data_IF_714837502698
#
_entry.id   IF_714837502698
#
_cell.length_a   1.000
_cell.length_b   1.000
_cell.length_c   1.000
_cell.angle_alpha   90.00
_cell.angle_beta   90.00
_cell.angle_gamma   90.00
#
_symmetry.space_group_name_H-M   'P 1'
#
loop_
_entity.id
_entity.type
_entity.pdbx_description
1 polymer ?
#
# COMPACT_ATOMS: atom_id res chain seq x y z
N UNK A 1 23.28 136.96 -50.17
CA UNK A 1 24.50 135.82 -49.05
C UNK A 1 23.72 134.82 -48.15
N UNK A 2 22.33 135.63 -47.69
CA UNK A 2 21.51 134.82 -46.47
C UNK A 2 20.40 133.75 -47.49
N UNK A 3 19.81 133.99 -48.86
CA UNK A 3 18.60 133.07 -49.57
C UNK A 3 19.55 131.63 -50.03
N UNK A 4 20.76 131.84 -50.62
CA UNK A 4 21.78 130.44 -50.93
C UNK A 4 21.88 129.73 -50.03
N UNK A 5 22.01 129.99 -48.77
CA UNK A 5 22.32 129.65 -47.30
C UNK A 5 20.66 128.63 -46.83
N UNK A 6 19.55 129.68 -47.39
CA UNK A 6 18.44 128.81 -46.74
C UNK A 6 18.14 127.75 -47.89
N UNK A 7 18.68 127.66 -49.04
CA UNK A 7 18.22 126.86 -50.44
C UNK A 7 18.75 125.44 -49.98
N UNK A 8 20.44 125.12 -49.47
CA UNK A 8 21.12 124.35 -49.21
C UNK A 8 20.57 124.19 -47.95
N UNK A 9 20.25 124.61 -47.32
CA UNK A 9 19.71 124.13 -45.54
C UNK A 9 18.61 123.27 -45.91
N UNK A 10 17.56 123.48 -46.87
CA UNK A 10 16.26 123.13 -47.27
C UNK A 10 16.18 122.29 -47.88
N UNK A 11 17.80 121.28 -48.97
CA UNK A 11 17.82 120.58 -49.84
C UNK A 11 18.40 119.84 -48.60
N UNK A 12 19.44 119.82 -47.87
CA UNK A 12 20.37 119.21 -46.88
C UNK A 12 18.99 118.55 -45.59
N UNK A 13 17.78 119.24 -45.53
CA UNK A 13 16.84 118.94 -44.66
C UNK A 13 16.52 117.77 -45.02
N UNK A 14 15.89 118.01 -46.52
CA UNK A 14 15.21 117.19 -47.67
C UNK A 14 15.75 115.60 -47.62
N UNK A 15 17.26 116.00 -47.61
CA UNK A 15 18.04 114.43 -47.78
C UNK A 15 18.43 113.68 -46.38
N UNK A 16 18.50 114.21 -45.41
CA UNK A 16 18.35 114.02 -44.25
C UNK A 16 17.11 113.34 -43.62
N UNK A 17 15.79 114.42 -44.22
CA UNK A 17 14.48 113.50 -44.08
C UNK A 17 14.62 112.18 -44.47
N UNK A 18 14.72 112.11 -45.86
CA UNK A 18 15.01 110.56 -47.31
C UNK A 18 15.77 109.50 -46.60
N UNK A 19 17.03 109.90 -45.64
CA UNK A 19 17.40 109.22 -45.33
C UNK A 19 17.22 108.49 -43.88
N UNK A 20 16.07 109.45 -42.94
CA UNK A 20 15.69 108.94 -41.99
C UNK A 20 14.55 108.07 -42.64
N UNK A 21 13.56 108.46 -43.00
CA UNK A 21 12.11 107.52 -43.94
C UNK A 21 13.49 106.16 -44.28
N UNK A 22 14.34 106.62 -44.91
CA UNK A 22 14.65 105.10 -45.45
C UNK A 22 15.67 104.34 -44.27
N UNK A 23 16.23 104.85 -43.49
CA UNK A 23 16.75 103.78 -42.48
C UNK A 23 15.55 103.30 -41.29
N UNK A 24 14.57 104.07 -41.10
CA UNK A 24 13.29 103.26 -40.63
C UNK A 24 12.69 102.21 -41.48
N UNK A 25 12.17 102.33 -42.09
CA UNK A 25 12.13 101.19 -43.22
C UNK A 25 12.95 100.08 -43.39
N UNK A 26 14.23 99.90 -43.04
CA UNK A 26 14.93 98.98 -43.15
C UNK A 26 14.63 98.58 -41.52
N UNK A 27 14.56 99.24 -40.87
CA UNK A 27 15.23 98.62 -39.50
C UNK A 27 13.44 98.25 -39.50
N UNK A 28 12.76 98.48 -39.50
CA UNK A 28 11.24 97.87 -39.19
C UNK A 28 11.06 96.77 -40.38
N UNK A 29 11.84 96.52 -41.62
CA UNK A 29 11.84 95.08 -42.60
C UNK A 29 12.97 94.14 -41.33
N UNK A 30 14.07 95.18 -40.82
CA UNK A 30 14.90 94.17 -39.98
C UNK A 30 13.98 93.84 -39.01
N UNK A 31 13.11 94.17 -38.20
CA UNK A 31 12.60 93.87 -36.96
C UNK A 31 11.40 92.67 -37.58
N UNK A 32 10.88 92.80 -38.78
CA UNK A 32 9.82 91.91 -39.23
C UNK A 32 10.70 90.12 -39.81
N UNK A 33 12.00 90.66 -39.95
CA UNK A 33 12.61 89.66 -40.49
C UNK A 33 12.70 88.81 -38.90
N UNK A 34 13.42 89.42 -38.31
CA UNK A 34 13.50 89.25 -36.81
C UNK A 34 12.49 88.20 -35.91
N UNK A 35 11.04 89.17 -36.17
CA UNK A 35 10.08 88.37 -35.71
C UNK A 35 10.46 86.85 -36.39
N UNK A 36 9.87 87.17 -37.42
CA UNK A 36 10.38 85.33 -38.35
C UNK A 36 11.20 84.86 -37.56
N UNK A 37 12.19 85.23 -37.66
CA UNK A 37 13.64 83.87 -37.57
C UNK A 37 13.05 83.52 -36.37
N UNK A 38 12.64 84.28 -35.00
CA UNK A 38 12.05 83.83 -33.87
C UNK A 38 10.87 83.40 -34.29
N UNK A 39 9.98 82.99 -34.80
CA UNK A 39 8.98 82.02 -34.32
C UNK A 39 9.32 80.99 -35.39
N UNK A 40 9.81 80.78 -36.33
CA UNK A 40 10.31 79.33 -37.12
C UNK A 40 11.73 78.88 -36.06
N UNK A 41 12.33 79.67 -34.97
CA UNK A 41 13.29 78.75 -34.34
C UNK A 41 12.51 78.54 -33.39
N UNK A 42 11.62 78.75 -32.93
CA UNK A 42 10.61 78.06 -31.73
C UNK A 42 9.61 77.13 -32.31
N UNK A 43 9.28 77.34 -33.68
CA UNK A 43 8.84 76.20 -34.09
C UNK A 43 9.76 74.62 -34.90
N UNK A 44 10.98 75.02 -35.01
CA UNK A 44 11.83 74.43 -35.13
C UNK A 44 12.47 73.68 -34.02
N UNK A 45 12.54 74.54 -33.05
CA UNK A 45 12.93 73.82 -31.63
C UNK A 45 11.57 72.58 -30.93
N UNK A 46 10.45 73.12 -31.53
CA UNK A 46 9.32 72.35 -30.76
C UNK A 46 9.49 71.00 -31.96
N UNK A 47 9.92 71.01 -33.21
CA UNK A 47 9.86 69.63 -33.86
C UNK A 47 11.07 68.95 -33.57
N UNK A 48 12.21 69.44 -33.21
CA UNK A 48 13.31 68.74 -32.81
C UNK A 48 12.87 68.02 -31.13
N UNK A 49 11.74 68.71 -30.65
CA UNK A 49 12.06 68.18 -29.04
C UNK A 49 10.71 67.04 -29.53
N UNK A 50 9.45 67.41 -30.23
CA UNK A 50 8.92 65.96 -30.14
C UNK A 50 9.41 64.68 -31.37
N UNK A 51 10.24 65.14 -32.50
CA UNK A 51 11.24 64.17 -33.19
C UNK A 51 11.85 63.50 -31.59
N UNK A 52 12.62 64.07 -31.10
CA UNK A 52 13.57 63.51 -29.73
C UNK A 52 12.46 62.56 -28.76
N UNK A 53 11.25 63.20 -28.50
CA UNK A 53 10.50 62.57 -27.93
C UNK A 53 10.13 61.01 -28.95
N UNK A 54 9.62 61.19 -29.78
CA UNK A 54 9.23 59.97 -30.71
C UNK A 54 9.92 58.97 -30.93
N UNK A 55 11.45 59.51 -31.12
CA UNK A 55 12.47 58.52 -31.31
C UNK A 55 12.74 57.26 -29.87
N UNK A 56 12.73 58.24 -28.67
CA UNK A 56 13.20 57.45 -27.22
C UNK A 56 11.80 56.90 -27.21
N UNK A 57 10.48 57.22 -27.86
CA UNK A 57 9.45 56.85 -27.12
C UNK A 57 9.57 54.95 -28.31
N UNK A 58 9.75 55.17 -29.35
CA UNK A 58 10.19 54.24 -30.81
C UNK A 58 11.23 53.11 -29.69
N UNK A 59 12.28 53.76 -29.47
CA UNK A 59 13.46 52.79 -28.61
C UNK A 59 12.81 52.13 -27.44
N UNK A 60 12.37 52.52 -26.72
CA UNK A 60 11.40 51.89 -25.40
C UNK A 60 10.75 50.68 -26.09
N UNK A 61 9.75 51.03 -26.97
CA UNK A 61 8.50 50.23 -27.38
C UNK A 61 9.83 48.72 -28.18
N UNK A 62 10.47 49.28 -28.75
CA UNK A 62 11.32 48.16 -29.49
C UNK A 62 11.81 47.45 -28.19
N UNK A 63 12.59 47.89 -27.52
CA UNK A 63 13.25 46.87 -26.08
C UNK A 63 12.25 46.12 -25.62
N UNK A 64 11.24 46.98 -25.03
CA UNK A 64 9.69 46.05 -24.74
C UNK A 64 9.42 44.75 -25.35
N UNK A 65 9.31 44.77 -26.75
CA UNK A 65 9.04 43.87 -27.68
C UNK A 65 10.30 42.61 -27.35
N UNK A 66 11.43 43.08 -27.45
CA UNK A 66 12.28 42.36 -27.41
C UNK A 66 12.45 41.43 -26.34
N UNK A 67 12.12 42.29 -25.21
CA UNK A 67 12.23 41.46 -23.88
C UNK A 67 10.83 40.85 -23.51
N UNK A 68 9.81 40.96 -23.96
CA UNK A 68 8.54 39.96 -23.53
C UNK A 68 8.23 38.98 -24.86
N UNK A 69 8.24 39.34 -25.95
CA UNK A 69 8.42 38.33 -26.97
C UNK A 69 9.45 37.34 -27.66
N UNK A 70 10.45 38.04 -27.50
CA UNK A 70 11.94 37.51 -27.79
C UNK A 70 12.27 37.85 -29.67
N UNK A 71 11.38 38.86 -30.25
CA UNK A 71 11.56 38.54 -31.44
C UNK A 71 11.72 40.54 -31.70
N UNK A 72 12.21 40.60 -32.74
CA UNK A 72 12.72 41.89 -33.69
C UNK A 72 11.08 42.34 -33.76
N UNK A 73 11.18 43.76 -33.54
CA UNK A 73 9.91 44.82 -33.67
C UNK A 73 9.27 44.73 -35.12
N UNK A 74 10.55 44.61 -36.26
CA UNK A 74 9.88 44.39 -37.59
C UNK A 74 8.99 43.31 -38.10
N UNK A 75 9.58 41.95 -37.66
CA UNK A 75 8.89 40.70 -37.19
C UNK A 75 7.94 40.46 -36.68
N UNK A 76 7.32 41.49 -35.56
CA UNK A 76 6.45 41.11 -34.86
C UNK A 76 5.20 42.37 -35.31
N UNK A 77 5.67 43.23 -36.39
CA UNK A 77 5.01 43.73 -37.26
C UNK A 77 4.37 43.04 -38.45
N UNK A 78 5.31 42.27 -38.76
CA UNK A 78 5.12 41.31 -40.45
C UNK A 78 4.11 40.04 -39.92
N UNK A 79 4.44 39.72 -38.76
CA UNK A 79 3.65 38.45 -38.90
C UNK A 79 2.73 38.36 -37.64
N UNK A 80 2.44 39.61 -36.63
CA UNK A 80 1.02 39.69 -35.89
C UNK A 80 0.42 41.29 -35.93
N UNK A 81 0.97 42.40 -37.41
CA UNK A 81 0.10 43.40 -37.59
C UNK A 81 -1.09 43.34 -37.46
N UNK A 82 -1.82 44.46 -37.53
CA UNK A 82 -3.60 44.71 -37.73
C UNK A 82 -3.41 44.23 -38.88
N UNK A 83 -3.08 44.25 -40.33
CA UNK A 83 -3.29 43.90 -40.97
C UNK A 83 -2.98 42.62 -41.88
N UNK A 84 -2.59 41.49 -41.16
CA UNK A 84 -2.00 39.97 -40.75
C UNK A 84 -3.87 39.92 -40.43
N UNK A 85 -4.21 38.85 -40.92
CA UNK A 85 -5.64 38.20 -41.20
C UNK A 85 -4.88 37.05 -39.12
N UNK A 86 -5.89 37.09 -38.65
CA UNK A 86 -5.73 36.34 -37.41
C UNK A 86 -6.30 34.93 -37.43
N UNK A 87 -5.88 34.04 -37.05
CA UNK A 87 -6.18 32.67 -37.21
C UNK A 87 -7.82 32.86 -36.99
N UNK A 88 -8.68 31.35 -38.25
CA UNK A 88 -10.07 31.60 -37.81
C UNK A 88 -10.40 31.18 -36.20
N UNK A 89 -11.69 30.93 -35.78
CA UNK A 89 -11.63 31.02 -33.99
C UNK A 89 -11.40 29.64 -34.03
N UNK A 90 -11.85 29.24 -32.63
CA UNK A 90 -11.38 27.86 -31.87
C UNK A 90 -12.51 26.61 -32.68
N UNK A 91 -13.61 27.44 -32.43
CA UNK A 91 -14.94 26.32 -33.35
C UNK A 91 -14.80 25.92 -34.23
N UNK A 92 -14.73 27.04 -35.44
CA UNK A 92 -14.51 26.63 -37.10
C UNK A 92 -13.34 25.93 -37.59
N UNK A 93 -12.00 26.53 -36.11
CA UNK A 93 -10.93 25.12 -36.31
C UNK A 93 -11.48 23.91 -35.94
N UNK A 94 -12.27 23.86 -34.98
CA UNK A 94 -12.71 22.16 -34.54
C UNK A 94 -13.66 21.14 -35.52
N UNK A 95 -14.02 22.27 -36.20
CA UNK A 95 -15.24 21.85 -36.93
C UNK A 95 -14.15 21.39 -38.01
N UNK A 96 -13.58 22.24 -38.69
CA UNK A 96 -12.66 21.67 -39.63
C UNK A 96 -12.01 20.43 -39.61
N UNK A 97 -11.28 20.40 -38.52
CA UNK A 97 -10.34 19.50 -37.83
C UNK A 97 -11.24 17.85 -37.61
N UNK A 98 -11.94 18.24 -37.22
CA UNK A 98 -13.04 16.88 -37.19
C UNK A 98 -13.87 16.11 -38.37
N UNK A 99 -14.33 17.29 -39.64
CA UNK A 99 -14.62 17.14 -40.77
C UNK A 99 -13.45 16.43 -41.54
N UNK A 100 -12.19 16.86 -41.13
CA UNK A 100 -10.71 16.18 -41.94
C UNK A 100 -10.74 14.91 -41.52
N UNK A 101 -10.94 14.76 -40.24
CA UNK A 101 -10.70 13.54 -39.73
C UNK A 101 -11.42 12.18 -40.04
N UNK A 102 -12.87 12.60 -40.41
CA UNK A 102 -13.88 11.78 -41.07
C UNK A 102 -13.67 11.51 -42.19
N UNK A 103 -12.46 12.07 -42.49
CA UNK A 103 -11.82 12.24 -44.45
C UNK A 103 -12.81 12.67 -45.05
N UNK A 104 -13.53 13.77 -44.51
CA UNK A 104 -14.05 15.07 -45.29
C UNK A 104 -13.35 15.69 -46.49
N UNK A 105 -13.46 16.09 -47.59
CA UNK A 105 -12.71 17.28 -48.20
C UNK A 105 -13.06 18.20 -48.00
N UNK A 106 -12.77 19.05 -46.63
CA UNK A 106 -13.25 20.21 -46.50
C UNK A 106 -11.88 21.28 -46.67
N UNK A 107 -12.22 22.74 -46.74
CA UNK A 107 -10.97 24.15 -47.62
C UNK A 107 -10.82 24.12 -45.92
N UNK A 108 -9.50 25.14 -45.09
CA UNK A 108 -9.56 25.83 -44.31
C UNK A 108 -10.05 26.84 -44.16
N UNK A 109 -10.89 27.01 -42.54
CA UNK A 109 -12.12 28.50 -42.86
C UNK A 109 -10.98 29.91 -42.86
N UNK A 110 -11.30 30.88 -43.38
CA UNK A 110 -10.78 31.77 -43.82
C UNK A 110 -10.27 32.85 -42.68
N UNK A 111 -9.04 33.32 -42.62
CA UNK A 111 -7.96 34.39 -41.39
C UNK A 111 -9.01 35.16 -41.59
N UNK A 112 -9.91 35.91 -39.66
CA UNK A 112 -10.26 36.94 -39.47
C UNK A 112 -9.40 38.05 -39.54
N UNK A 113 -10.27 39.26 -39.95
CA UNK A 113 -9.84 40.50 -39.41
C UNK A 113 -9.65 41.12 -38.30
N UNK A 114 -8.71 41.33 -38.26
CA UNK A 114 -8.12 42.31 -36.94
C UNK A 114 -9.10 43.03 -36.13
N UNK A 115 -9.68 42.73 -34.70
CA UNK A 115 -10.45 43.96 -34.45
C UNK A 115 -9.93 44.07 -32.10
N UNK A 116 -9.55 45.24 -32.67
CA UNK A 116 -8.40 45.75 -31.55
C UNK A 116 -9.46 45.62 -30.26
N UNK A 117 -10.87 46.15 -30.26
CA UNK A 117 -11.36 45.95 -28.89
C UNK A 117 -11.64 44.46 -28.59
N UNK A 118 -11.90 43.41 -29.35
CA UNK A 118 -12.38 41.79 -28.96
C UNK A 118 -10.83 41.41 -28.77
N UNK A 119 -9.33 42.01 -29.37
CA UNK A 119 -8.18 41.23 -28.78
C UNK A 119 -8.08 41.87 -27.52
N UNK A 120 -7.88 42.89 -27.40
CA UNK A 120 -7.91 43.36 -25.71
C UNK A 120 -8.50 42.65 -24.88
N UNK A 121 -9.86 41.97 -25.52
CA UNK A 121 -10.86 40.84 -24.20
C UNK A 121 -9.79 40.00 -24.07
N UNK A 122 -9.89 39.14 -25.36
CA UNK A 122 -9.13 38.27 -25.78
C UNK A 122 -7.30 37.90 -24.73
N UNK A 123 -7.00 38.65 -24.64
CA UNK A 123 -5.40 39.17 -24.21
C UNK A 123 -5.74 39.26 -22.60
N UNK A 124 -6.44 40.21 -22.30
CA UNK A 124 -6.86 40.36 -20.94
C UNK A 124 -7.54 39.14 -19.94
N UNK A 125 -8.13 38.48 -20.73
CA UNK A 125 -8.79 37.38 -20.39
C UNK A 125 -7.15 36.04 -20.66
N UNK A 126 -6.74 35.67 -21.50
CA UNK A 126 -5.22 34.44 -21.02
C UNK A 126 -4.33 35.26 -20.20
N UNK A 127 -4.21 36.51 -19.88
CA UNK A 127 -2.77 37.24 -19.11
C UNK A 127 -3.85 36.31 -17.56
N UNK A 128 -5.32 36.71 -16.93
CA UNK A 128 -6.18 36.23 -16.22
C UNK A 128 -5.53 34.62 -16.06
N UNK A 129 -6.04 33.98 -16.84
CA UNK A 129 -5.63 32.34 -16.87
C UNK A 129 -4.60 32.04 -16.71
N UNK A 130 -3.72 33.30 -17.32
CA UNK A 130 -1.87 32.63 -16.79
C UNK A 130 -1.71 33.43 -15.54
N UNK A 131 -2.56 33.70 -14.97
CA UNK A 131 -2.15 34.13 -13.48
C UNK A 131 -3.14 33.57 -12.44
N UNK A 132 -3.83 33.07 -12.95
CA UNK A 132 -4.59 31.65 -11.82
C UNK A 132 -3.93 30.31 -11.87
N UNK A 133 -3.03 30.26 -12.95
CA UNK A 133 -2.10 28.81 -13.30
C UNK A 133 -0.85 29.04 -12.25
N UNK A 134 -0.95 30.06 -11.56
CA UNK A 134 0.30 30.39 -10.39
C UNK A 134 1.86 30.23 -10.80
N UNK A 135 2.49 30.22 -10.15
CA UNK A 135 4.00 30.36 -10.39
C UNK A 135 4.54 28.99 -10.58
N UNK A 136 5.27 28.89 -11.86
CA UNK A 136 5.86 27.67 -11.87
C UNK A 136 6.96 27.18 -10.35
N UNK A 137 6.43 26.08 -9.88
CA UNK A 137 7.35 25.56 -9.21
C UNK A 137 8.88 24.44 -10.02
N UNK A 138 9.76 25.18 -9.84
CA UNK A 138 11.55 24.80 -10.64
C UNK A 138 11.61 23.15 -9.94
N UNK A 139 10.95 22.91 -8.41
CA UNK A 139 11.12 21.60 -7.71
C UNK A 139 10.25 20.29 -8.50
N UNK A 140 9.01 20.96 -9.29
CA UNK A 140 8.14 19.91 -9.84
C UNK A 140 8.68 18.56 -10.20
N UNK A 141 10.06 18.45 -11.42
CA UNK A 141 10.11 17.42 -12.18
C UNK A 141 11.37 16.61 -10.53
N UNK A 142 11.44 17.51 -9.92
CA UNK A 142 12.56 16.32 -9.04
C UNK A 142 11.77 15.74 -7.82
N UNK A 143 10.77 16.26 -7.22
CA UNK A 143 9.38 15.72 -6.57
C UNK A 143 9.16 14.87 -7.02
N UNK A 144 8.68 14.91 -8.46
CA UNK A 144 7.78 13.94 -9.54
C UNK A 144 8.85 12.68 -8.73
N UNK A 145 10.14 12.80 -9.35
CA UNK A 145 11.14 11.91 -9.55
C UNK A 145 10.97 10.92 -8.73
N UNK A 146 11.11 11.80 -7.05
CA UNK A 146 11.44 11.10 -5.80
C UNK A 146 10.15 10.19 -5.60
N UNK A 147 8.94 10.95 -5.95
CA UNK A 147 7.94 10.54 -5.31
C UNK A 147 7.55 9.52 -6.35
N UNK A 148 7.66 9.19 -7.32
CA UNK A 148 7.71 7.55 -8.29
C UNK A 148 8.69 6.74 -7.67
N UNK A 149 10.53 6.91 -7.56
CA UNK A 149 10.84 6.40 -6.61
C UNK A 149 10.40 5.49 -5.70
N UNK A 150 9.74 6.49 -4.85
CA UNK A 150 8.91 5.97 -2.99
C UNK A 150 7.74 5.07 -3.83
N UNK A 151 6.62 5.46 -4.65
CA UNK A 151 5.79 4.56 -4.97
C UNK A 151 6.07 3.16 -5.69
N UNK A 152 7.35 3.18 -6.75
CA UNK A 152 7.49 2.10 -7.03
C UNK A 152 8.11 1.30 -5.76
N UNK A 153 8.53 1.57 -5.69
CA UNK A 153 9.61 1.29 -3.92
C UNK A 153 8.27 0.49 -3.20
N UNK A 154 7.14 1.50 -3.19
CA UNK A 154 6.50 0.59 -1.92
C UNK A 154 5.15 -0.42 -2.02
N UNK A 155 5.25 -0.11 -3.78
CA UNK A 155 4.44 -1.02 -4.39
C UNK A 155 5.18 -2.66 -4.52
N UNK A 156 6.37 -2.33 -4.67
CA UNK A 156 7.24 -3.96 -4.63
C UNK A 156 6.88 -4.14 -3.40
N UNK A 157 7.44 -3.79 -2.42
CA UNK A 157 6.90 -4.56 -0.81
C UNK A 157 5.68 -4.72 0.02
N UNK A 158 4.63 -4.23 -1.13
CA UNK A 158 3.16 -4.70 -1.13
C UNK A 158 3.06 -5.70 -1.85
N UNK A 159 3.31 -5.77 -2.73
CA UNK A 159 3.18 -7.38 -3.57
C UNK A 159 4.02 -8.21 -2.99
N UNK A 160 5.43 -8.01 -2.50
CA UNK A 160 5.90 -9.02 -1.54
C UNK A 160 5.25 -9.60 -0.44
N UNK A 161 4.89 -8.61 0.11
CA UNK A 161 4.04 -9.09 1.30
C UNK A 161 2.82 -9.29 1.04
N UNK A 162 2.01 -9.20 0.07
CA UNK A 162 0.50 -10.19 -0.33
C UNK A 162 1.61 -11.40 -0.69
N UNK A 163 2.04 -11.72 -1.36
CA UNK A 163 2.99 -13.22 -2.08
C UNK A 163 2.98 -13.88 -0.59
N UNK A 164 3.97 -13.56 -0.14
CA UNK A 164 4.09 -14.24 1.34
C UNK A 164 2.99 -14.26 2.59
N UNK A 165 2.05 -13.43 2.40
CA UNK A 165 0.34 -13.71 3.35
C UNK A 165 0.08 -14.94 2.30
N UNK A 166 -0.18 -14.78 0.78
CA UNK A 166 -0.94 -16.14 0.35
C UNK A 166 -0.10 -17.32 0.68
N UNK A 167 1.12 -17.52 0.30
CA UNK A 167 2.03 -18.64 0.86
C UNK A 167 1.83 -19.16 1.63
N UNK A 168 1.63 -18.01 3.11
CA UNK A 168 1.52 -18.41 4.61
C UNK A 168 -0.05 -19.67 4.62
N UNK A 169 -0.52 -18.62 3.55
CA UNK A 169 -2.09 -19.29 3.70
C UNK A 169 -2.09 -20.70 3.44
N UNK A 170 -1.23 -20.91 2.07
CA UNK A 170 -1.32 -22.57 1.22
C UNK A 170 -0.62 -23.49 2.47
N UNK A 171 0.30 -22.96 3.05
CA UNK A 171 1.21 -23.62 4.25
C UNK A 171 0.51 -24.41 5.43
N UNK A 172 -0.68 -23.39 5.77
CA UNK A 172 -1.48 -23.21 6.67
C UNK A 172 -2.75 -24.80 6.03
N UNK A 173 -3.14 -24.41 5.18
CA UNK A 173 -4.41 -25.45 4.39
C UNK A 173 -3.39 -26.83 4.07
N UNK A 174 -2.31 -26.75 4.08
CA UNK A 174 -1.43 -27.96 3.88
C UNK A 174 -0.80 -28.97 5.12
N UNK A 175 -1.00 -28.17 6.33
CA UNK A 175 -0.96 -28.71 7.28
C UNK A 175 -2.21 -28.92 8.34
N UNK A 176 -3.64 -28.51 7.71
CA UNK A 176 -4.64 -28.56 8.29
C UNK A 176 -5.79 -29.92 7.40
N UNK A 177 -5.08 -30.17 6.35
CA UNK A 177 -5.47 -31.43 5.23
C UNK A 177 -4.75 -32.76 6.10
N UNK A 178 -3.10 -32.18 6.38
CA UNK A 178 -2.55 -33.49 6.79
C UNK A 178 -2.60 -33.62 8.58
N UNK A 179 -3.29 -32.59 9.10
CA UNK A 179 -4.12 -32.91 10.20
C UNK A 179 -5.11 -33.99 9.80
N UNK A 180 -5.80 -33.71 9.41
CA UNK A 180 -7.26 -34.25 9.19
C UNK A 180 -7.02 -35.35 8.47
N UNK A 181 -6.09 -36.03 7.70
CA UNK A 181 -5.63 -36.86 7.53
C UNK A 181 -5.40 -38.01 8.81
N UNK A 182 -4.07 -37.84 9.41
CA UNK A 182 -3.64 -38.13 10.94
C UNK A 182 -4.39 -38.28 11.84
N UNK A 183 -5.50 -37.30 11.93
CA UNK A 183 -6.73 -37.87 12.70
C UNK A 183 -7.56 -39.14 12.19
N UNK A 184 -7.97 -39.16 11.18
CA UNK A 184 -9.15 -39.95 10.94
C UNK A 184 -8.45 -41.19 10.74
N UNK A 185 -6.99 -41.34 10.31
CA UNK A 185 -6.61 -42.36 10.30
C UNK A 185 -6.28 -43.05 11.59
N UNK A 186 -5.87 -42.58 12.62
CA UNK A 186 -5.62 -42.58 14.26
C UNK A 186 -7.29 -42.77 14.94
N UNK A 187 -8.32 -42.00 14.47
CA UNK A 187 -10.04 -42.55 15.02
C UNK A 187 -9.96 -43.63 14.34
N UNK A 188 -9.81 -43.96 13.06
CA UNK A 188 -10.19 -45.07 13.03
C UNK A 188 -9.55 -46.25 12.96
N UNK A 189 -7.81 -46.56 13.76
CA UNK A 189 -7.26 -47.38 14.50
C UNK A 189 -7.93 -47.47 15.77
N UNK A 190 -8.06 -46.54 16.55
CA UNK A 190 -8.46 -46.69 17.62
C UNK A 190 -9.77 -47.14 17.87
N UNK A 191 -10.59 -46.75 16.97
CA UNK A 191 -12.24 -47.58 17.35
C UNK A 191 -11.81 -48.61 16.70
N UNK A 192 -11.05 -49.60 16.02
CA UNK A 192 -11.26 -50.56 15.86
C UNK A 192 -10.06 -51.21 16.77
N UNK A 193 -8.83 -50.82 17.65
CA UNK A 193 -8.62 -51.27 18.58
C UNK A 193 -9.55 -51.48 20.23
N UNK A 194 -10.53 -50.78 19.83
CA UNK A 194 -11.38 -50.26 21.17
C UNK A 194 -12.27 -51.44 21.14
N UNK A 195 -12.93 -51.52 19.93
CA UNK A 195 -14.28 -52.60 19.87
C UNK A 195 -13.30 -54.36 20.17
N UNK A 196 -12.27 -54.43 20.20
CA UNK A 196 -11.59 -55.53 20.56
C UNK A 196 -10.98 -55.88 22.03
N UNK A 197 -10.68 -54.62 22.22
CA UNK A 197 -10.17 -54.36 23.63
C UNK A 197 -11.53 -54.46 24.60
N UNK A 198 -12.25 -53.66 24.42
CA UNK A 198 -13.59 -53.91 25.12
C UNK A 198 -14.59 -55.01 25.20
N UNK A 199 -14.80 -56.25 24.47
CA UNK A 199 -14.78 -57.11 23.84
C UNK A 199 -13.99 -57.96 25.29
N UNK A 200 -12.60 -58.31 25.02
CA UNK A 200 -11.75 -58.96 25.94
C UNK A 200 -12.59 -58.54 27.39
N UNK A 201 -12.23 -57.39 27.84
CA UNK A 201 -12.49 -56.70 29.24
C UNK A 201 -14.01 -57.21 29.13
N UNK A 202 -14.99 -57.24 28.58
CA UNK A 202 -16.62 -57.47 28.89
C UNK A 202 -17.23 -58.47 27.93
N UNK A 203 -16.56 -60.02 27.93
CA UNK A 203 -17.55 -61.00 27.38
C UNK A 203 -18.81 -60.59 27.25
N UNK A 204 -19.16 -60.62 26.15
CA UNK A 204 -21.06 -60.78 25.26
C UNK A 204 -21.27 -59.21 25.53
N UNK A 205 -20.09 -57.90 25.59
CA UNK A 205 -20.68 -56.26 25.99
C UNK A 205 -19.97 -55.65 24.38
N UNK A 206 -21.07 -54.81 23.95
CA UNK A 206 -20.05 -54.04 22.57
C UNK A 206 -19.58 -52.48 23.25
N UNK A 207 -18.65 -52.14 22.39
CA UNK A 207 -18.56 -50.60 22.52
C UNK A 207 -17.98 -50.17 21.41
N UNK A 208 -18.54 -48.79 21.35
CA UNK A 208 -18.12 -48.11 19.62
C UNK A 208 -17.85 -46.62 20.56
N UNK A 209 -16.91 -45.71 19.33
CA UNK A 209 -16.49 -44.50 19.30
C UNK A 209 -17.05 -43.55 18.68
N UNK A 210 -17.93 -42.86 18.35
CA UNK A 210 -18.53 -42.33 18.24
C UNK A 210 -17.98 -40.64 18.13
N UNK A 211 -18.44 -39.63 16.73
CA UNK A 211 -17.63 -38.77 16.49
C UNK A 211 -19.60 -38.11 16.38
N UNK A 212 -19.07 -36.49 17.54
CA UNK A 212 -19.79 -35.84 17.58
C UNK A 212 -20.55 -34.97 16.77
N UNK A 213 -19.59 -34.93 15.36
CA UNK A 213 -19.92 -34.03 14.39
C UNK A 213 -19.04 -34.94 13.34
N UNK A 214 -19.10 -36.02 12.29
CA UNK A 214 -18.15 -36.43 11.98
C UNK A 214 -18.08 -35.52 10.32
N UNK A 215 -18.76 -34.57 9.99
CA UNK A 215 -18.39 -33.83 8.97
C UNK A 215 -17.52 -32.59 9.48
N UNK A 216 -17.00 -32.75 10.41
CA UNK A 216 -16.24 -31.68 11.13
C UNK A 216 -15.01 -32.31 11.84
N UNK A 217 -14.01 -32.78 11.47
CA UNK A 217 -13.18 -33.68 12.22
C UNK A 217 -12.21 -33.01 13.04
N UNK A 218 -12.15 -31.51 12.77
CA UNK A 218 -10.88 -30.37 13.66
C UNK A 218 -11.80 -30.24 15.06
N UNK A 219 -13.25 -30.26 14.65
CA UNK A 219 -13.92 -29.75 15.94
C UNK A 219 -14.62 -30.52 16.57
N UNK A 220 -15.18 -31.82 15.92
CA UNK A 220 -15.38 -32.69 16.66
C UNK A 220 -15.34 -33.04 18.10
N UNK A 221 -16.23 -33.25 18.97
CA UNK A 221 -15.62 -34.08 20.30
C UNK A 221 -15.74 -35.76 19.98
N UNK A 222 -15.72 -36.59 20.74
CA UNK A 222 -15.36 -38.14 20.71
C UNK A 222 -16.48 -38.21 21.91
N UNK A 223 -17.58 -39.29 21.51
CA UNK A 223 -18.69 -39.90 22.61
C UNK A 223 -17.72 -41.24 22.72
N UNK A 224 -18.05 -41.84 23.93
CA UNK A 224 -17.74 -43.53 24.34
C UNK A 224 -19.00 -43.69 24.56
N UNK A 225 -19.35 -45.03 23.86
CA UNK A 225 -21.05 -45.88 23.85
C UNK A 225 -20.61 -47.58 23.83
N UNK A 226 -20.91 -47.89 25.48
CA UNK A 226 -20.49 -48.74 25.89
C UNK A 226 -21.84 -49.66 26.12
N UNK A 227 -21.96 -50.85 26.10
CA UNK A 227 -23.04 -51.80 26.19
C UNK A 227 -22.32 -53.25 27.15
N UNK A 228 -22.67 -52.74 28.16
CA UNK A 228 -22.30 -54.47 29.26
C UNK A 228 -23.49 -55.69 28.74
N UNK A 229 -22.80 -56.49 29.09
CA UNK A 229 -23.25 -57.73 29.10
C UNK A 229 -24.43 -57.72 29.05
N UNK A 230 -26.09 -57.84 28.31
CA UNK A 230 -27.27 -57.86 29.55
C UNK A 230 -27.90 -57.15 29.58
N UNK A 231 -26.95 -55.58 29.31
CA UNK A 231 -28.18 -54.21 29.61
C UNK A 231 -27.67 -53.42 28.02
N UNK A 232 -28.94 -52.63 27.89
CA UNK A 232 -29.14 -51.92 26.93
C UNK A 232 -27.88 -50.62 26.61
N UNK A 233 -27.05 -50.31 25.55
CA UNK A 233 -26.36 -49.11 25.37
C UNK A 233 -26.66 -47.94 26.33
N UNK A 234 -25.59 -47.06 26.71
CA UNK A 234 -25.57 -46.10 27.99
C UNK A 234 -24.19 -45.33 27.53
N UNK A 235 -24.27 -44.02 27.18
CA UNK A 235 -23.00 -43.03 27.11
C UNK A 235 -22.70 -43.34 28.73
N UNK A 236 -21.00 -42.92 28.61
CA UNK A 236 -20.19 -43.17 29.64
C UNK A 236 -20.61 -42.96 31.30
N UNK A 237 -21.36 -41.41 30.54
CA UNK A 237 -22.02 -40.46 31.94
C UNK A 237 -23.18 -41.41 32.87
N UNK A 238 -23.78 -42.44 32.23
CA UNK A 238 -24.86 -43.94 32.79
C UNK A 238 -24.51 -44.81 32.89
N UNK A 239 -22.99 -44.65 33.62
CA UNK A 239 -22.07 -46.44 33.75
C UNK A 239 -22.30 -46.27 35.67
N UNK A 240 -22.43 -47.56 35.93
CA UNK A 240 -21.52 -47.82 37.37
C UNK A 240 -20.10 -46.90 37.23
N UNK A 241 -20.08 -46.65 39.01
CA UNK A 241 -18.64 -46.24 38.92
C UNK A 241 -17.65 -47.26 38.79
N UNK A 242 -17.43 -48.55 38.45
CA UNK A 242 -16.79 -49.56 38.13
C UNK A 242 -16.49 -49.78 36.80
N UNK A 243 -18.25 -49.66 35.79
CA UNK A 243 -18.03 -49.88 34.74
C UNK A 243 -17.18 -48.31 33.77
N UNK A 244 -17.43 -47.72 34.41
CA UNK A 244 -16.98 -46.22 33.93
C UNK A 244 -15.25 -46.68 34.08
N UNK A 245 -14.56 -46.64 35.49
CA UNK A 245 -13.78 -47.01 35.32
C UNK A 245 -12.79 -47.81 34.38
N UNK A 246 -13.52 -49.31 33.73
CA UNK A 246 -13.17 -50.05 32.87
C UNK A 246 -13.10 -49.61 31.49
N UNK A 247 -14.17 -48.95 31.43
CA UNK A 247 -14.53 -48.54 29.86
C UNK A 247 -13.08 -47.17 29.96
N UNK A 248 -13.06 -46.54 30.71
CA UNK A 248 -12.09 -45.99 30.71
C UNK A 248 -10.47 -45.64 30.55
N UNK A 249 -10.54 -47.31 31.22
CA UNK A 249 -9.05 -47.93 31.20
C UNK A 249 -9.01 -48.75 29.80
N UNK A 250 -10.17 -49.09 29.07
CA UNK A 250 -10.54 -49.93 27.92
C UNK A 250 -9.64 -48.91 26.85
N UNK A 251 -10.37 -47.49 26.84
CA UNK A 251 -10.09 -46.41 25.59
C UNK A 251 -8.46 -46.12 26.03
N UNK A 252 -8.02 -46.22 26.86
CA UNK A 252 -5.97 -46.04 27.04
C UNK A 252 -5.72 -46.81 26.40
N UNK A 253 -6.38 -48.28 26.83
CA UNK A 253 -5.19 -49.71 26.38
C UNK A 253 -5.59 -49.71 24.60
N UNK A 254 -6.75 -49.33 24.08
CA UNK A 254 -6.96 -49.32 22.74
C UNK A 254 -6.34 -48.03 21.54
N UNK A 255 -6.15 -46.62 22.64
CA UNK A 255 -5.11 -45.71 22.00
C UNK A 255 -3.75 -46.52 21.87
N UNK A 256 -3.21 -47.11 23.17
CA UNK A 256 -1.57 -47.70 23.17
C UNK A 256 -1.89 -48.60 22.39
N UNK A 257 -2.64 -49.57 21.84
CA UNK A 257 -2.71 -50.39 20.61
C UNK A 257 -2.60 -50.10 19.58
N UNK A 258 -3.32 -49.21 19.17
CA UNK A 258 -3.19 -48.21 18.30
C UNK A 258 -2.09 -47.43 17.98
N UNK A 259 -1.07 -47.28 18.71
CA UNK A 259 -0.31 -46.46 18.07
C UNK A 259 0.90 -46.65 19.75
N UNK A 260 1.52 -47.80 19.11
CA UNK A 260 2.54 -48.52 20.58
C UNK A 260 3.71 -47.93 20.94
N UNK A 261 3.90 -47.69 22.26
CA UNK A 261 4.94 -46.87 22.26
C UNK A 261 6.13 -48.06 22.64
N UNK A 262 7.40 -47.48 23.48
CA UNK A 262 8.68 -48.41 23.76
C UNK A 262 8.14 -48.84 24.59
N UNK A 263 7.66 -47.99 25.78
CA UNK A 263 7.36 -48.51 27.18
C UNK A 263 5.99 -47.58 27.55
N UNK A 264 5.47 -47.96 28.78
CA UNK A 264 4.62 -47.27 29.45
C UNK A 264 4.87 -47.19 31.03
N UNK A 265 4.65 -46.52 31.60
CA UNK A 265 4.54 -46.53 32.75
C UNK A 265 2.89 -45.97 34.09
N UNK A 266 2.40 -47.04 34.39
CA UNK A 266 1.49 -46.88 35.01
C UNK A 266 1.30 -46.52 36.67
N UNK A 267 0.87 -46.07 37.30
CA UNK A 267 1.05 -45.78 38.41
C UNK A 267 -0.57 -45.90 39.66
N UNK A 268 -0.31 -47.11 39.73
CA UNK A 268 -1.92 -47.52 40.81
C UNK A 268 -3.13 -47.31 39.66
N UNK A 269 -3.39 -47.23 38.77
CA UNK A 269 -4.55 -47.42 37.92
C UNK A 269 -5.52 -48.30 38.75
N UNK A 270 -5.03 -49.28 39.14
CA UNK A 270 -6.07 -50.53 39.83
C UNK A 270 -6.55 -50.12 41.19
N UNK A 271 -5.73 -49.32 41.47
CA UNK A 271 -6.51 -48.83 42.91
C UNK A 271 -8.15 -48.82 43.27
N UNK A 272 -8.66 -48.11 42.13
CA UNK A 272 -10.64 -48.20 42.57
C UNK A 272 -11.20 -49.34 41.93
N UNK A 273 -10.25 -50.76 41.63
CA UNK A 273 -11.13 -51.77 40.77
C UNK A 273 -11.15 -53.30 41.86
N UNK A 274 -12.27 -53.62 41.82
CA UNK A 274 -12.85 -55.25 42.75
C UNK A 274 -11.81 -56.01 41.62
N UNK A 275 -12.05 -56.82 42.70
CA UNK A 275 -11.23 -58.36 42.38
C UNK A 275 -11.61 -59.10 41.22
N UNK A 276 -13.00 -58.83 40.28
CA UNK A 276 -13.23 -59.12 39.15
C UNK A 276 -12.74 -58.16 37.68
N UNK A 277 -12.89 -57.07 38.00
CA UNK A 277 -12.26 -56.37 37.48
C UNK A 277 -10.50 -55.73 37.00
N UNK A 278 -10.22 -56.02 38.63
CA UNK A 278 -8.70 -56.15 38.58
C UNK A 278 -8.04 -57.30 37.72
N UNK A 279 -8.57 -58.56 37.78
CA UNK A 279 -8.34 -59.83 36.79
C UNK A 279 -8.55 -59.36 35.42
N UNK A 280 -9.36 -58.62 35.07
CA UNK A 280 -9.81 -58.16 33.41
C UNK A 280 -8.78 -57.11 33.03
N UNK A 281 -8.14 -55.94 33.98
CA UNK A 281 -7.52 -55.43 33.95
C UNK A 281 -5.85 -56.55 33.69
N UNK A 282 -5.76 -57.07 34.26
CA UNK A 282 -4.15 -58.20 34.08
C UNK A 282 -4.44 -58.78 32.84
N UNK A 283 -5.64 -59.04 32.30
CA UNK A 283 -5.62 -59.31 31.04
C UNK A 283 -4.71 -58.23 29.78
N UNK A 284 -5.45 -57.39 30.10
CA UNK A 284 -4.95 -55.99 29.17
C UNK A 284 -3.63 -55.79 29.45
N UNK A 285 -3.10 -56.07 30.63
CA UNK A 285 -1.20 -55.69 30.60
C UNK A 285 -0.58 -57.07 30.18
N UNK A 286 -1.13 -57.86 30.12
CA UNK A 286 -0.72 -59.01 28.96
C UNK A 286 -0.76 -59.09 28.02
N UNK A 287 -1.85 -58.62 27.33
CA UNK A 287 -1.73 -57.98 25.11
C UNK A 287 -0.89 -57.05 25.27
N UNK A 288 -0.81 -56.00 25.92
CA UNK A 288 0.01 -54.73 25.89
C UNK A 288 1.62 -55.43 25.54
N UNK A 289 1.32 -56.23 27.14
CA UNK A 289 2.81 -56.57 27.06
C UNK A 289 3.79 -57.18 25.75
N UNK A 290 2.78 -57.88 25.07
CA UNK A 290 3.13 -58.43 23.98
C UNK A 290 3.85 -57.90 22.72
N UNK A 291 4.05 -56.21 23.16
CA UNK A 291 4.54 -55.64 22.09
C UNK A 291 5.17 -53.96 22.79
N UNK A 292 5.24 -53.99 23.70
CA UNK A 292 6.00 -52.70 24.69
C UNK A 292 5.66 -53.68 25.82
N UNK A 293 6.96 -52.54 26.71
CA UNK A 293 7.42 -52.79 27.77
C UNK A 293 6.53 -52.12 28.94
N UNK A 294 6.28 -52.62 29.71
CA UNK A 294 5.13 -52.11 31.18
C UNK A 294 6.10 -51.91 32.28
N UNK A 295 5.79 -50.43 32.75
CA UNK A 295 6.59 -50.47 34.11
C UNK A 295 5.33 -50.39 34.94
N UNK A 296 4.97 -51.30 35.97
CA UNK A 296 3.78 -51.07 37.20
C UNK A 296 3.97 -50.70 38.54
N UNK A 297 3.55 -49.51 38.57
CA UNK A 297 3.47 -49.33 40.50
C UNK A 297 2.01 -49.90 41.00
N UNK A 298 2.27 -50.73 41.77
CA UNK A 298 1.12 -51.16 42.56
C UNK A 298 1.40 -52.14 43.67
N UNK A 299 0.33 -51.51 44.71
CA UNK A 299 0.31 -52.78 45.72
C UNK A 299 -0.54 -53.77 45.83
N UNK A 300 -1.41 -54.01 44.75
CA UNK A 300 -2.07 -54.86 44.53
C UNK A 300 -1.66 -55.98 44.07
N UNK A 301 -1.59 -57.46 44.69
CA UNK A 301 -0.91 -58.93 44.59
C UNK A 301 -0.83 -59.55 43.29
N UNK A 302 -2.46 -59.38 43.01
CA UNK A 302 -2.80 -60.21 41.65
C UNK A 302 -1.54 -59.60 40.70
N UNK A 303 -1.33 -58.40 40.48
CA UNK A 303 -1.13 -57.89 39.52
C UNK A 303 0.58 -57.86 39.70
N UNK A 304 1.54 -57.81 40.63
CA UNK A 304 2.66 -58.28 40.82
C UNK A 304 3.12 -59.57 40.65
N UNK A 305 1.44 -60.85 40.84
CA UNK A 305 1.87 -62.31 40.39
C UNK A 305 2.29 -62.15 38.93
N UNK A 306 1.56 -61.22 37.75
CA UNK A 306 2.06 -61.39 36.53
C UNK A 306 2.73 -60.34 36.01
N UNK A 307 3.94 -59.90 37.05
CA UNK A 307 4.72 -59.33 36.48
C UNK A 307 5.95 -60.55 36.14
N UNK A 308 6.87 -59.96 35.44
CA UNK A 308 8.22 -60.79 35.16
C UNK A 308 9.18 -60.32 36.12
N UNK A 309 9.52 -59.08 36.63
CA UNK A 309 10.47 -58.45 37.54
C UNK A 309 9.75 -57.64 38.60
N UNK A 310 9.73 -57.72 39.96
CA UNK A 310 9.17 -57.15 40.85
C UNK A 310 10.91 -55.98 41.26
N UNK A 311 10.56 -54.60 41.53
CA UNK A 311 11.45 -54.02 42.01
C UNK A 311 10.45 -53.33 43.24
N UNK A 312 11.08 -53.56 44.54
CA UNK A 312 10.41 -53.56 45.58
C UNK A 312 11.15 -52.25 46.39
N UNK A 313 10.44 -50.92 46.80
CA UNK A 313 11.00 -49.62 47.36
C UNK A 313 11.26 -50.02 49.07
N UNK A 314 12.33 -50.34 49.38
CA UNK A 314 12.19 -49.80 50.94
C UNK A 314 12.89 -48.61 51.34
N UNK A 315 12.39 -48.12 52.59
CA UNK A 315 13.04 -47.07 52.99
C UNK A 315 13.58 -47.11 54.05
N UNK A 316 14.69 -46.98 54.38
CA UNK A 316 15.57 -47.18 55.58
C UNK A 316 15.75 -45.91 57.17
N UNK A 317 15.90 -46.12 57.80
CA UNK A 317 15.25 -45.21 59.40
C UNK A 317 15.86 -43.80 58.83
N UNK A 318 16.85 -44.23 58.04
CA UNK A 318 17.89 -42.52 57.76
C UNK A 318 17.03 -41.74 56.52
N UNK A 319 16.02 -42.28 56.26
CA UNK A 319 15.25 -41.60 55.19
C UNK A 319 15.47 -41.71 53.85
N UNK A 320 16.76 -42.56 53.62
CA UNK A 320 17.23 -43.19 52.51
C UNK A 320 16.17 -44.18 51.77
N UNK A 321 16.08 -44.49 50.78
CA UNK A 321 15.33 -44.87 49.80
C UNK A 321 16.41 -46.35 48.82
N UNK A 322 16.22 -47.59 49.69
CA UNK A 322 16.74 -48.71 48.68
C UNK A 322 15.81 -49.47 47.96
N UNK A 323 16.17 -50.04 46.57
CA UNK A 323 15.57 -50.51 45.51
C UNK A 323 15.83 -51.96 45.40
N UNK A 324 15.30 -52.95 45.76
CA UNK A 324 15.21 -54.39 45.63
C UNK A 324 14.75 -55.12 44.18
N UNK A 325 15.70 -55.82 43.54
CA UNK A 325 15.10 -56.61 42.44
C UNK A 325 15.22 -57.98 42.45
N UNK A 326 14.13 -58.31 42.25
CA UNK A 326 13.49 -59.88 42.31
C UNK A 326 13.03 -60.34 40.84
N UNK A 327 13.39 -61.12 39.98
CA UNK A 327 12.90 -62.11 38.90
C UNK A 327 11.32 -62.78 38.83
N UNK A 328 10.59 -62.70 38.65
CA UNK A 328 9.29 -64.26 39.20
C UNK A 328 9.49 -64.91 38.06
N UNK A 329 9.85 -64.85 36.44
CA UNK A 329 9.86 -65.97 35.48
C UNK A 329 11.31 -65.60 34.40
N UNK A 330 12.06 -66.85 35.03
CA UNK A 330 12.92 -67.38 34.71
C UNK A 330 14.23 -66.56 34.19
N UNK A 331 15.37 -66.10 34.61
CA UNK A 331 16.34 -65.76 34.02
C UNK A 331 17.07 -65.29 35.34
N UNK A 332 18.03 -66.00 36.63
CA UNK A 332 18.72 -65.20 37.28
C UNK A 332 19.54 -64.39 36.73
N UNK A 333 19.15 -62.96 37.53
CA UNK A 333 20.94 -61.98 37.24
C UNK A 333 21.69 -62.00 38.81
N UNK A 334 22.82 -62.48 38.05
CA UNK A 334 23.74 -62.21 39.39
C UNK A 334 23.91 -61.13 40.05
N UNK A 335 23.51 -60.91 41.12
CA UNK A 335 23.62 -59.74 41.67
C UNK A 335 24.86 -58.80 41.68
N UNK A 336 24.95 -57.86 41.61
CA UNK A 336 26.30 -57.04 41.28
C UNK A 336 26.76 -56.45 42.82
N UNK A 337 27.44 -56.76 43.55
CA UNK A 337 27.66 -55.85 44.84
C UNK A 337 28.23 -54.50 44.86
N UNK A 338 27.50 -53.90 45.46
CA UNK A 338 27.43 -52.46 45.68
C UNK A 338 28.19 -51.67 45.07
#
# INVERSE_FOLDING_TARGET
MVSTASAARDQLAAERQHRTVAMAAVRDEVNTLNARIGTLTEALHRDEVAKAQAALRIEQLEQMVLEQFGMAPADLIAEYGPDVGLPPSELEMAEYEQARERGEQVTAPAPMPFDRPTQERRAKRAEKELAELGRVNPLALEEFAALEERYNFLSTQLEDVKAARKDLLDVVAEVDDRILQVFAEAYADVEREFREVFAALFPGGEGRLLLTDPADMLTTGIEVEARPPGKKIKRLSLLSGGEKSLTAVAMLVAIFRARPSPFYIMDEVEAALDDTNLRRLIRLFEMLRAKSQLIVITHQKPTMEVADALYGVTMRDDGITAVISQRIRGQELVSSPS
#
